data_IF_500199732520
#
_entry.id   IF_500199732520
#
_cell.length_a   1.000
_cell.length_b   1.000
_cell.length_c   1.000
_cell.angle_alpha   90.00
_cell.angle_beta   90.00
_cell.angle_gamma   90.00
#
_symmetry.space_group_name_H-M   'P 1'
#
loop_
_entity.id
_entity.type
_entity.pdbx_description
1 polymer ?
#
# COMPACT_ATOMS: atom_id res chain seq x y z
N UNK A 1 8.56 0.77 -11.15
CA UNK A 1 7.20 0.09 -11.24
C UNK A 1 6.56 -0.10 -12.34
N UNK A 2 5.96 -1.37 -12.63
CA UNK A 2 5.12 -2.08 -13.71
C UNK A 2 4.37 -1.42 -14.66
N UNK A 3 3.92 -0.22 -14.41
CA UNK A 3 3.73 0.99 -15.47
C UNK A 3 4.57 1.68 -15.74
N UNK A 4 4.90 1.78 -17.56
CA UNK A 4 5.64 3.15 -17.85
C UNK A 4 5.81 4.22 -17.30
N UNK A 5 6.88 4.51 -17.20
CA UNK A 5 7.26 6.34 -16.18
C UNK A 5 6.89 5.82 -14.62
N UNK A 6 6.51 5.00 -14.34
CA UNK A 6 6.37 4.61 -13.02
C UNK A 6 7.43 4.08 -12.12
N UNK A 7 7.76 5.00 -11.01
CA UNK A 7 8.72 4.62 -9.73
C UNK A 7 8.55 4.61 -8.54
N UNK A 8 9.19 3.49 -7.69
CA UNK A 8 8.75 3.75 -6.04
C UNK A 8 10.02 4.12 -5.82
N UNK A 9 10.27 4.22 -4.32
CA UNK A 9 11.02 4.51 -3.35
C UNK A 9 10.92 4.06 -2.04
N UNK A 10 11.53 2.78 -1.75
CA UNK A 10 11.36 2.34 -0.42
C UNK A 10 12.18 2.76 0.71
N UNK A 11 11.67 3.33 1.37
CA UNK A 11 12.91 3.88 3.08
C UNK A 11 12.34 2.38 4.10
N UNK A 12 13.51 2.44 5.35
CA UNK A 12 12.60 1.46 6.66
C UNK A 12 11.68 1.78 6.85
N UNK A 13 10.78 1.16 7.64
CA UNK A 13 9.80 1.20 8.68
C UNK A 13 10.29 2.11 9.54
N UNK A 14 9.19 2.83 10.55
CA UNK A 14 9.69 3.37 11.52
C UNK A 14 7.84 3.57 12.27
N UNK A 15 8.15 4.06 13.36
CA UNK A 15 6.76 4.17 14.30
C UNK A 15 6.26 5.16 13.38
N UNK A 16 4.19 4.64 13.65
CA UNK A 16 3.68 5.02 12.35
C UNK A 16 3.46 6.62 12.61
N UNK A 17 3.73 7.65 13.42
CA UNK A 17 3.60 8.68 13.71
C UNK A 17 4.47 9.36 12.75
N UNK A 18 5.84 9.21 12.76
CA UNK A 18 7.03 9.17 12.03
C UNK A 18 7.08 9.24 10.60
N UNK A 19 6.30 7.70 9.72
CA UNK A 19 5.78 6.98 9.15
C UNK A 19 5.13 7.90 7.95
N UNK A 20 3.74 8.53 9.12
CA UNK A 20 2.92 9.56 8.41
C UNK A 20 3.96 11.13 8.14
N UNK A 21 4.77 11.70 9.08
CA UNK A 21 5.14 12.68 8.68
C UNK A 21 5.68 12.09 7.32
N UNK A 22 7.10 11.35 7.53
CA UNK A 22 7.40 10.91 6.28
C UNK A 22 6.80 11.06 5.06
N UNK A 23 5.68 9.98 5.17
CA UNK A 23 4.98 9.59 4.06
C UNK A 23 4.37 11.14 3.45
N UNK A 24 4.46 12.72 4.48
CA UNK A 24 3.61 13.48 4.09
C UNK A 24 4.62 14.49 3.37
N UNK A 25 6.01 14.35 3.65
CA UNK A 25 7.30 14.89 3.21
C UNK A 25 7.50 14.30 1.64
N UNK A 26 7.81 13.01 1.87
CA UNK A 26 8.28 12.82 0.71
C UNK A 26 6.93 12.84 -0.52
N UNK A 27 5.79 13.23 -0.24
CA UNK A 27 5.29 13.56 -1.70
C UNK A 27 5.29 15.10 -1.95
N UNK A 28 5.30 15.85 -0.73
CA UNK A 28 5.99 17.24 -1.20
C UNK A 28 7.31 16.97 -2.28
N UNK A 29 8.37 16.30 -1.18
CA UNK A 29 9.94 16.74 -2.03
C UNK A 29 9.55 15.71 -3.38
N UNK A 30 9.10 14.75 -3.42
CA UNK A 30 9.34 14.43 -4.99
C UNK A 30 8.67 15.32 -6.08
N UNK A 31 7.36 15.82 -5.53
CA UNK A 31 7.20 16.94 -6.61
C UNK A 31 8.11 18.03 -6.46
N UNK A 32 7.98 18.71 -5.65
CA UNK A 32 9.33 19.64 -5.81
C UNK A 32 10.53 19.30 -6.45
N UNK A 33 11.01 18.13 -6.28
CA UNK A 33 12.34 17.43 -6.93
C UNK A 33 12.19 17.55 -8.44
N UNK A 34 10.92 17.09 -8.72
CA UNK A 34 10.56 16.81 -9.98
C UNK A 34 10.69 18.18 -11.20
N UNK A 35 10.05 18.64 -10.62
CA UNK A 35 9.57 20.15 -10.63
C UNK A 35 10.52 21.28 -10.81
N UNK A 36 11.59 20.79 -10.24
CA UNK A 36 12.74 21.81 -10.37
C UNK A 36 13.68 20.98 -11.29
N UNK A 37 13.26 20.10 -11.91
CA UNK A 37 14.04 19.59 -13.41
C UNK A 37 13.18 19.58 -14.28
N UNK A 38 12.01 20.23 -14.69
CA UNK A 38 11.09 20.38 -15.45
C UNK A 38 9.71 19.34 -15.97
N UNK A 39 10.27 18.32 -14.92
CA UNK A 39 9.44 17.11 -14.80
C UNK A 39 7.98 17.36 -14.10
N UNK A 40 6.98 16.15 -13.69
CA UNK A 40 5.67 16.37 -12.69
C UNK A 40 5.81 14.86 -12.40
N UNK A 41 5.80 14.92 -11.23
CA UNK A 41 5.37 13.50 -10.65
C UNK A 41 3.93 13.84 -9.76
N UNK A 42 3.21 12.86 -9.99
CA UNK A 42 1.53 12.61 -9.46
C UNK A 42 1.43 11.30 -8.63
N UNK A 43 0.79 11.15 -7.90
CA UNK A 43 0.53 10.03 -6.76
C UNK A 43 -1.00 9.49 -7.27
N UNK A 44 -1.66 10.01 -8.60
CA UNK A 44 -3.06 9.90 -8.72
C UNK A 44 -3.20 8.67 -8.70
N UNK A 45 -4.69 7.73 -7.89
CA UNK A 45 -4.46 5.88 -8.49
C UNK A 45 -4.51 5.66 -9.53
N UNK A 46 -4.86 6.38 -10.55
CA UNK A 46 -4.85 5.60 -12.00
C UNK A 46 -4.73 7.19 -13.10
N UNK A 47 -3.74 7.26 -13.39
CA UNK A 47 -3.26 8.83 -14.20
C UNK A 47 -3.41 8.11 -15.75
N UNK A 48 -3.40 7.11 -15.98
CA UNK A 48 -2.90 6.64 -17.51
C UNK A 48 -4.32 5.37 -17.48
N UNK A 49 -5.48 5.00 -18.09
CA UNK A 49 -5.75 3.90 -18.71
C UNK A 49 -5.44 3.12 -19.69
N UNK A 50 -5.63 1.86 -18.97
CA UNK A 50 -5.31 0.91 -19.74
C UNK A 50 -3.55 0.61 -19.07
N UNK A 51 -3.14 0.89 -17.82
CA UNK A 51 -1.50 1.33 -17.69
C UNK A 51 -1.53 0.94 -15.65
N UNK A 52 -0.89 0.32 -15.38
CA UNK A 52 -1.02 -0.09 -13.43
C UNK A 52 -1.23 1.13 -13.23
N UNK A 53 -2.30 1.62 -11.81
CA UNK A 53 -2.38 2.84 -10.91
C UNK A 53 -1.51 2.63 -10.09
N UNK A 54 -0.75 3.97 -9.15
CA UNK A 54 -0.13 3.90 -7.98
C UNK A 54 -1.05 3.24 -6.58
N UNK A 55 0.05 2.30 -6.27
CA UNK A 55 -0.40 1.80 -4.99
C UNK A 55 0.39 2.76 -3.83
N UNK A 56 -0.43 2.45 -2.50
CA UNK A 56 0.37 2.80 -1.41
C UNK A 56 0.25 1.50 -0.38
N UNK A 57 1.18 0.53 -0.63
CA UNK A 57 1.12 -0.47 -0.10
C UNK A 57 1.40 -0.53 1.46
N UNK A 58 0.82 -0.59 2.87
CA UNK A 58 1.40 -0.33 3.74
C UNK A 58 1.83 -1.43 4.36
N UNK A 59 3.01 -2.10 4.91
CA UNK A 59 3.36 -3.07 5.56
C UNK A 59 3.32 -2.69 7.32
N UNK A 60 2.37 -3.54 7.73
CA UNK A 60 2.04 -3.23 9.22
C UNK A 60 2.66 -4.31 10.27
N UNK A 61 3.22 -3.97 11.63
CA UNK A 61 3.20 -4.61 12.55
C UNK A 61 3.24 -3.66 14.11
N UNK A 62 2.79 -4.41 14.65
CA UNK A 62 2.50 -4.22 16.30
C UNK A 62 3.41 -4.44 17.07
N UNK A 63 4.58 -3.35 17.95
CA UNK A 63 5.54 -4.00 18.71
C UNK A 63 5.11 -3.45 20.02
N UNK A 64 5.44 -4.87 21.06
CA UNK A 64 4.97 -4.34 22.69
C UNK A 64 5.91 -3.62 23.22
N UNK A 65 5.51 -2.76 24.33
CA UNK A 65 6.69 -1.67 24.69
C UNK A 65 8.04 -2.25 25.38
N UNK A 66 8.31 -3.68 25.42
CA UNK A 66 9.51 -4.09 25.29
C UNK A 66 10.42 -4.53 24.43
N UNK A 67 9.71 -4.12 22.94
CA UNK A 67 10.37 -4.01 22.04
C UNK A 67 9.98 -5.82 20.97
N UNK A 68 8.97 -6.15 21.91
CA UNK A 68 8.81 -7.54 20.99
C UNK A 68 7.68 -6.98 20.16
N UNK A 69 8.01 -8.05 18.48
CA UNK A 69 7.18 -7.82 17.33
C UNK A 69 5.53 -8.61 17.72
N UNK A 70 4.56 -8.21 17.97
CA UNK A 70 3.62 -9.01 18.30
C UNK A 70 3.07 -10.04 17.62
N UNK A 71 3.38 -9.69 16.32
CA UNK A 71 3.08 -10.09 14.58
C UNK A 71 3.61 -11.50 14.71
N UNK A 72 4.96 -11.74 15.23
CA UNK A 72 6.08 -13.03 15.10
C UNK A 72 5.76 -13.68 16.02
N UNK A 73 5.73 -14.98 15.14
CA UNK A 73 5.73 -16.46 15.80
C UNK A 73 6.41 -17.52 14.83
N UNK A 74 7.09 -17.82 15.21
CA UNK A 74 8.40 -19.02 14.16
C UNK A 74 7.73 -20.18 13.80
N UNK A 75 6.81 -20.67 15.22
CA UNK A 75 6.31 -22.20 15.37
C UNK A 75 5.03 -21.91 14.57
N UNK A 76 4.32 -20.89 13.95
CA UNK A 76 3.41 -20.72 13.43
C UNK A 76 2.96 -20.69 12.17
N UNK A 77 2.23 -20.77 10.79
CA UNK A 77 1.99 -20.53 9.74
C UNK A 77 2.46 -18.93 9.69
N UNK A 78 3.03 -19.09 8.24
CA UNK A 78 3.70 -17.92 7.81
C UNK A 78 4.34 -16.96 8.45
N UNK A 79 4.47 -17.70 9.79
CA UNK A 79 5.28 -16.96 11.26
C UNK A 79 4.89 -15.87 11.58
N UNK A 80 3.16 -15.63 11.68
CA UNK A 80 1.87 -15.04 12.19
C UNK A 80 1.41 -15.55 13.08
N UNK A 81 1.52 -15.00 14.23
CA UNK A 81 1.32 -15.19 16.04
C UNK A 81 -0.69 -14.73 15.87
N UNK A 82 -0.76 -16.08 16.78
CA UNK A 82 -2.63 -15.78 16.87
C UNK A 82 -3.02 -14.10 16.92
N UNK A 83 -2.24 -13.08 17.47
CA UNK A 83 -2.60 -11.78 17.78
C UNK A 83 -2.87 -11.16 16.35
N UNK A 84 -1.33 -11.20 15.16
CA UNK A 84 -0.99 -11.45 14.07
C UNK A 84 -2.56 -11.07 13.47
N UNK A 85 -3.11 -13.28 13.59
CA UNK A 85 -4.39 -13.07 12.85
C UNK A 85 -5.60 -12.71 12.97
N UNK A 86 -5.86 -12.03 14.60
CA UNK A 86 -6.93 -11.20 14.80
C UNK A 86 -6.71 -10.35 14.53
N UNK A 87 -5.36 -9.57 14.22
CA UNK A 87 -5.54 -8.24 13.78
C UNK A 87 -6.14 -8.04 12.24
N UNK A 88 -5.56 -9.24 11.45
CA UNK A 88 -6.00 -9.88 9.94
C UNK A 88 -7.32 -10.08 9.96
N UNK A 89 -7.69 -10.41 10.72
CA UNK A 89 -9.39 -10.89 10.84
C UNK A 89 -10.28 -9.02 11.05
N UNK A 90 -9.15 -8.73 11.75
CA UNK A 90 -10.42 -7.30 12.01
C UNK A 90 -9.90 -6.31 10.69
N UNK A 91 -8.92 -6.26 9.96
CA UNK A 91 -8.70 -5.72 8.37
C UNK A 91 -9.73 -6.21 7.30
N UNK A 92 -10.18 -7.77 7.54
CA UNK A 92 -10.50 -8.44 6.51
C UNK A 92 -12.30 -7.94 7.09
N UNK A 93 -12.62 -8.09 8.58
CA UNK A 93 -14.03 -7.74 8.85
C UNK A 93 -14.70 -6.30 8.20
N UNK A 94 -13.44 -5.04 8.14
CA UNK A 94 -13.85 -3.52 8.23
C UNK A 94 -13.41 -3.02 6.65
N UNK A 95 -12.56 -4.37 5.79
CA UNK A 95 -12.09 -3.92 4.49
C UNK A 95 -13.04 -3.08 3.66
N UNK A 96 -14.15 -3.08 3.49
CA UNK A 96 -14.87 -2.51 2.79
C UNK A 96 -15.37 -0.87 2.78
N UNK A 97 -15.62 -0.69 4.76
CA UNK A 97 -15.07 0.17 5.48
C UNK A 97 -14.04 1.26 4.93
N UNK A 98 -12.54 0.61 4.99
CA UNK A 98 -11.58 1.20 5.12
C UNK A 98 -11.04 1.55 3.45
N UNK A 99 -11.87 1.05 2.48
CA UNK A 99 -11.70 1.82 1.40
C UNK A 99 -12.18 3.40 1.43
N UNK A 100 -13.13 3.75 1.99
CA UNK A 100 -13.57 5.29 2.78
C UNK A 100 -12.16 6.33 2.39
N UNK A 101 -11.29 5.98 3.92
CA UNK A 101 -9.60 6.76 3.81
C UNK A 101 -8.79 5.76 2.87
N UNK A 102 -8.82 4.97 2.97
CA UNK A 102 -7.81 4.07 1.92
C UNK A 102 -7.84 4.52 0.50
N UNK A 103 -9.50 4.62 0.04
CA UNK A 103 -9.62 4.82 -1.27
C UNK A 103 -10.12 6.23 -1.60
N UNK A 104 -10.04 7.47 -1.20
CA UNK A 104 -10.74 8.36 -0.81
C UNK A 104 -10.91 9.62 -2.42
N UNK A 105 -10.47 8.90 -3.41
CA UNK A 105 -11.56 9.59 -4.54
C UNK A 105 -12.03 8.81 -5.60
N UNK A 106 -12.92 9.40 -6.32
CA UNK A 106 -13.31 8.85 -7.40
C UNK A 106 -12.55 8.16 -8.26
N UNK A 107 -11.37 8.40 -8.25
CA UNK A 107 -9.86 7.94 -9.45
C UNK A 107 -10.20 6.53 -9.13
N UNK A 108 -9.73 6.55 -7.33
CA UNK A 108 -9.48 5.16 -6.53
C UNK A 108 -10.01 4.25 -7.17
N UNK A 109 -11.27 4.28 -7.18
CA UNK A 109 -11.92 3.25 -8.14
C UNK A 109 -12.08 2.86 -9.48
N UNK A 110 -11.27 3.32 -10.21
CA UNK A 110 -11.20 3.19 -11.63
C UNK A 110 -9.33 2.16 -11.44
N UNK A 111 -9.14 2.27 -10.36
CA UNK A 111 -7.33 1.27 -10.14
C UNK A 111 -8.39 -0.18 -9.06
N UNK A 112 -9.34 0.19 -7.99
CA UNK A 112 -9.44 -0.85 -7.74
C UNK A 112 -10.74 -1.99 -8.79
N UNK A 113 -10.49 -3.16 -8.74
CA UNK A 113 -11.26 -3.73 -9.49
C UNK A 113 -10.90 -3.51 -11.22
N UNK A 114 -10.07 -2.78 -11.89
CA UNK A 114 -9.78 -3.03 -13.34
C UNK A 114 -9.47 -3.21 -13.89
N UNK A 115 -9.81 -3.01 -15.06
CA UNK A 115 -9.20 -4.48 -16.11
C UNK A 115 -7.98 -4.59 -16.24
N UNK A 116 -7.76 -6.00 -16.66
CA UNK A 116 -6.12 -5.99 -17.26
C UNK A 116 -5.65 -4.47 -17.70
N UNK A 117 -4.13 -4.63 -17.62
CA UNK A 117 -3.51 -3.75 -17.85
C UNK A 117 -2.85 -4.48 -19.16
N UNK A 118 -2.07 -3.96 -20.18
CA UNK A 118 -1.04 -3.60 -20.74
C UNK A 118 0.37 -4.75 -20.23
N UNK A 119 0.77 -4.70 -19.16
CA UNK A 119 1.44 -5.92 -18.70
C UNK A 119 1.19 -7.01 -18.16
N UNK A 120 -0.12 -7.18 -18.38
CA UNK A 120 -0.79 -8.29 -17.68
C UNK A 120 -1.62 -8.56 -16.64
N UNK A 121 -1.70 -7.42 -15.65
CA UNK A 121 -1.64 -7.77 -14.24
C UNK A 121 -2.10 -6.28 -13.75
N UNK A 122 -3.36 -6.12 -12.60
CA UNK A 122 -3.47 -4.96 -12.00
C UNK A 122 -2.37 -4.53 -11.03
N UNK A 123 -2.22 -5.46 -10.64
CA UNK A 123 -1.67 -5.26 -9.07
C UNK A 123 -2.57 -4.85 -7.97
N UNK A 124 -3.87 -4.63 -8.35
CA UNK A 124 -4.47 -4.01 -7.20
C UNK A 124 -5.60 -5.20 -6.88
N UNK A 125 -5.98 -4.82 -5.59
CA UNK A 125 -7.13 -5.89 -4.99
C UNK A 125 -8.37 -5.86 -5.79
N UNK A 126 -9.29 -6.64 -6.01
CA UNK A 126 -10.21 -6.87 -6.44
C UNK A 126 -11.07 -7.47 -5.35
N UNK A 127 -11.20 -7.75 -4.53
CA UNK A 127 -11.83 -8.45 -2.98
C UNK A 127 -11.64 -8.66 -2.00
N UNK A 128 -12.18 -9.21 -0.97
CA UNK A 128 -11.52 -8.84 0.42
C UNK A 128 -11.26 -10.33 0.40
N UNK A 129 -9.84 -10.44 0.70
CA UNK A 129 -8.72 -12.08 0.45
C UNK A 129 -7.95 -11.54 1.16
N UNK A 130 -7.34 -12.78 1.70
CA UNK A 130 -5.72 -11.97 1.86
C UNK A 130 -5.40 -13.49 1.53
N UNK A 131 -3.83 -14.07 1.60
CA UNK A 131 -3.37 -14.83 1.48
C UNK A 131 -1.94 -14.83 1.97
N UNK A 132 -0.64 -15.25 1.26
CA UNK A 132 0.69 -15.75 1.88
C UNK A 132 1.69 -14.90 1.01
N UNK A 133 2.56 -14.56 0.58
CA UNK A 133 3.26 -14.41 -0.39
C UNK A 133 2.79 -14.30 -1.77
N UNK A 134 1.47 -13.57 -1.71
CA UNK A 134 1.20 -13.19 -3.38
C UNK A 134 -0.03 -11.32 -3.37
N UNK A 135 0.48 -11.40 -4.53
CA UNK A 135 0.18 -9.86 -4.81
C UNK A 135 -0.65 -9.53 -5.90
N UNK A 136 -2.17 -10.61 -5.65
CA UNK A 136 -3.10 -10.53 -6.98
C UNK A 136 -4.46 -10.10 -6.11
#
# INVERSE_FOLDING_TARGET
EDANGQFEMNWKYDNAMATADKHSFFKFMTRAVAEKHGLRATFMPKPIMGMTGNGCHAHISVWTRDGRNAFSDDSKDLSLSDEGRHFLGGIMKHASALALPCCPTVNSYKRINAPRTSSGATWAPNSVTWTGNNRT
#
